data_IF_739179836812
#
_entry.id   IF_739179836812
#
_cell.length_a   1.000
_cell.length_b   1.000
_cell.length_c   1.000
_cell.angle_alpha   90.00
_cell.angle_beta   90.00
_cell.angle_gamma   90.00
#
_symmetry.space_group_name_H-M   'P 1'
#
loop_
_entity.id
_entity.type
_entity.pdbx_description
1 polymer ?
#
# COMPACT_ATOMS: atom_id res chain seq x y z
N UNK A 1 -26.13 12.68 -24.36
CA UNK A 1 -27.13 12.84 -22.49
C UNK A 1 -25.24 12.22 -21.92
N UNK A 2 -24.68 11.79 -22.60
CA UNK A 2 -23.03 11.80 -21.65
C UNK A 2 -22.46 13.49 -21.48
N UNK A 3 -22.58 14.42 -22.44
CA UNK A 3 -21.88 15.51 -22.32
C UNK A 3 -22.92 16.46 -20.87
N UNK A 4 -24.20 16.32 -20.75
CA UNK A 4 -24.79 17.32 -19.68
C UNK A 4 -24.20 16.77 -18.59
N UNK A 5 -24.28 15.15 -18.11
CA UNK A 5 -23.91 14.44 -17.04
C UNK A 5 -22.47 14.86 -16.28
N UNK A 6 -21.41 14.95 -17.50
CA UNK A 6 -20.13 15.19 -17.00
C UNK A 6 -19.95 16.82 -16.54
N UNK A 7 -20.96 17.61 -17.19
CA UNK A 7 -20.60 18.95 -17.20
C UNK A 7 -21.48 19.62 -15.41
N UNK A 8 -22.52 18.68 -15.60
CA UNK A 8 -23.24 18.85 -14.06
C UNK A 8 -22.28 18.58 -12.97
N UNK A 9 -21.82 16.80 -13.30
CA UNK A 9 -20.82 16.30 -12.39
C UNK A 9 -19.32 16.92 -12.38
N UNK A 10 -18.98 17.77 -12.73
CA UNK A 10 -17.67 18.81 -13.07
C UNK A 10 -18.09 20.13 -12.74
N UNK A 11 -19.32 20.50 -12.41
CA UNK A 11 -19.84 21.64 -11.68
C UNK A 11 -20.56 21.35 -10.44
N UNK A 12 -20.92 20.12 -10.06
CA UNK A 12 -21.43 19.68 -8.14
C UNK A 12 -20.39 20.20 -7.71
N UNK A 13 -20.61 21.27 -6.44
CA UNK A 13 -20.24 21.70 -5.71
C UNK A 13 -19.51 20.39 -4.41
N UNK A 14 -19.95 19.26 -4.91
CA UNK A 14 -19.39 17.84 -4.14
C UNK A 14 -17.98 17.77 -4.46
N UNK A 15 -18.03 17.54 -5.95
CA UNK A 15 -16.71 17.53 -6.54
C UNK A 15 -15.64 18.27 -6.42
N UNK A 16 -15.59 19.68 -6.42
CA UNK A 16 -15.01 20.24 -6.32
C UNK A 16 -14.09 20.62 -4.53
N UNK A 17 -15.44 20.32 -3.55
CA UNK A 17 -15.08 19.96 -2.25
C UNK A 17 -13.98 18.72 -2.42
N UNK A 18 -14.44 17.90 -2.95
CA UNK A 18 -13.60 16.49 -2.63
C UNK A 18 -12.09 16.59 -3.61
N UNK A 19 -12.41 17.18 -4.38
CA UNK A 19 -10.51 17.60 -5.18
C UNK A 19 -9.91 19.14 -4.20
N UNK A 20 -10.63 19.59 -3.57
CA UNK A 20 -9.93 20.19 -3.01
C UNK A 20 -9.29 20.09 -1.54
N UNK A 21 -9.79 18.63 -0.89
CA UNK A 21 -9.62 18.18 0.01
C UNK A 21 -8.76 17.19 -0.18
N UNK A 22 -8.44 16.42 -1.13
CA UNK A 22 -7.33 15.89 -1.86
C UNK A 22 -6.27 16.44 -2.14
N UNK A 23 -6.45 17.94 -2.54
CA UNK A 23 -5.05 18.30 -3.04
C UNK A 23 -4.64 19.17 -1.48
N UNK A 24 -5.38 19.59 -0.63
CA UNK A 24 -5.17 20.18 0.77
C UNK A 24 -4.66 19.42 1.76
N UNK A 25 -5.13 17.82 1.54
CA UNK A 25 -4.05 16.32 2.10
C UNK A 25 -2.91 16.21 1.41
N UNK A 26 -2.91 16.43 0.23
CA UNK A 26 -1.07 16.12 -0.56
C UNK A 26 -0.25 17.32 -0.21
N UNK A 27 -0.85 18.25 -0.08
CA UNK A 27 0.01 19.47 0.63
C UNK A 27 0.97 19.10 1.74
N UNK A 28 -0.47 18.77 2.62
CA UNK A 28 -0.04 18.37 3.98
C UNK A 28 1.27 16.98 4.16
N UNK A 29 0.78 15.73 3.10
CA UNK A 29 2.00 15.17 3.02
C UNK A 29 2.95 15.41 2.37
N UNK A 30 3.01 15.92 1.35
CA UNK A 30 4.32 16.85 1.04
C UNK A 30 4.77 17.51 2.06
N UNK A 31 4.78 18.68 2.58
CA UNK A 31 5.49 18.92 3.79
C UNK A 31 5.79 18.29 4.83
N UNK A 32 5.18 17.37 5.15
CA UNK A 32 5.70 16.22 6.14
C UNK A 32 6.74 15.36 5.61
N UNK A 33 6.72 14.64 4.27
CA UNK A 33 8.00 14.37 3.63
C UNK A 33 9.03 15.09 3.65
N UNK A 34 8.79 16.50 3.00
CA UNK A 34 10.19 17.85 3.06
C UNK A 34 10.49 17.45 4.31
N UNK A 35 9.97 17.65 5.16
CA UNK A 35 10.26 17.86 6.92
C UNK A 35 11.43 16.56 7.66
N UNK A 36 10.78 15.52 7.04
CA UNK A 36 11.41 13.70 7.18
C UNK A 36 12.95 13.92 6.35
N UNK A 37 12.55 14.53 5.05
CA UNK A 37 13.76 14.25 4.58
C UNK A 37 15.06 15.48 4.92
N UNK A 38 14.53 16.59 5.20
CA UNK A 38 15.75 17.58 5.90
C UNK A 38 15.83 16.79 7.38
N UNK A 39 15.05 16.46 8.40
CA UNK A 39 15.73 15.89 9.35
C UNK A 39 17.09 14.43 9.11
N UNK A 40 16.16 13.81 7.93
CA UNK A 40 17.31 12.58 8.00
C UNK A 40 19.03 12.91 7.34
N UNK A 41 18.92 14.38 6.46
CA UNK A 41 19.94 14.85 5.69
C UNK A 41 20.86 15.32 7.13
N UNK A 42 20.09 16.11 7.98
CA UNK A 42 21.18 16.38 9.62
C UNK A 42 21.21 15.38 10.03
N UNK A 43 20.65 14.17 10.42
CA UNK A 43 21.48 13.00 10.78
C UNK A 43 21.92 12.46 9.87
N UNK A 44 22.29 12.43 9.15
CA UNK A 44 23.35 11.52 8.00
C UNK A 44 24.60 12.50 8.24
N UNK A 45 24.64 13.51 8.62
CA UNK A 45 25.99 14.30 9.23
C UNK A 45 26.61 13.90 10.70
N UNK A 46 25.81 13.33 11.09
CA UNK A 46 25.92 12.10 12.60
C UNK A 46 26.68 10.59 12.37
N UNK A 47 27.12 9.96 11.40
CA UNK A 47 27.30 8.83 10.76
C UNK A 47 25.96 7.84 10.73
N UNK A 48 25.03 8.00 10.86
CA UNK A 48 23.57 7.23 10.79
C UNK A 48 23.04 7.20 9.26
N UNK A 49 23.04 6.63 8.61
CA UNK A 49 22.66 6.31 7.45
C UNK A 49 20.85 6.55 7.16
N UNK A 50 20.44 7.58 7.45
CA UNK A 50 18.82 7.54 7.46
C UNK A 50 18.25 8.23 6.40
N UNK A 51 19.16 8.60 5.21
CA UNK A 51 19.08 9.37 4.07
C UNK A 51 18.79 8.17 2.63
N UNK A 52 19.54 6.82 3.09
CA UNK A 52 19.07 5.77 2.30
C UNK A 52 17.90 4.68 2.81
N UNK A 53 17.41 5.23 3.94
CA UNK A 53 15.93 4.92 4.07
C UNK A 53 15.22 5.53 3.43
N UNK A 54 15.06 6.84 4.00
CA UNK A 54 14.16 8.19 3.13
C UNK A 54 13.85 7.61 1.66
N UNK A 55 15.49 7.47 1.11
CA UNK A 55 15.51 7.27 -0.37
C UNK A 55 14.74 5.93 -0.79
N UNK A 56 15.16 4.86 -0.05
CA UNK A 56 14.49 3.15 -0.17
C UNK A 56 12.51 3.86 -0.41
N UNK A 57 12.23 4.18 0.86
CA UNK A 57 10.85 4.55 1.19
C UNK A 57 10.13 5.15 -0.12
N UNK A 58 10.94 6.25 -0.44
CA UNK A 58 10.45 6.63 -1.69
C UNK A 58 9.85 6.26 -2.96
N UNK A 59 11.22 4.97 -2.83
CA UNK A 59 11.35 4.33 -4.54
C UNK A 59 10.25 3.27 -4.02
N UNK A 60 10.03 2.71 -2.86
CA UNK A 60 8.94 1.63 -2.51
C UNK A 60 7.51 2.05 -2.79
N UNK A 61 7.57 3.21 -2.45
CA UNK A 61 5.97 4.12 -2.92
C UNK A 61 6.05 3.88 -3.85
N UNK A 62 6.72 4.61 -4.83
CA UNK A 62 6.49 4.74 -6.36
C UNK A 62 6.02 3.34 -7.23
N UNK A 63 7.04 2.52 -6.79
CA UNK A 63 7.00 1.32 -7.22
C UNK A 63 5.11 0.83 -6.83
N UNK A 64 5.11 0.59 -5.48
CA UNK A 64 3.75 0.58 -5.08
C UNK A 64 2.68 0.93 -5.58
N UNK A 65 2.34 2.83 -6.03
CA UNK A 65 1.41 3.25 -6.90
C UNK A 65 1.29 2.70 -7.53
N UNK A 66 2.54 2.37 -9.00
CA UNK A 66 2.60 1.96 -9.80
C UNK A 66 2.31 0.54 -10.32
N UNK A 67 2.27 -0.24 -9.30
CA UNK A 67 1.58 -1.86 -9.28
C UNK A 67 0.12 -1.93 -9.28
N UNK A 68 -0.75 -1.08 -8.36
CA UNK A 68 -1.72 -0.47 -7.84
C UNK A 68 -2.74 -0.18 -8.84
N UNK A 69 -1.81 0.88 -10.02
CA UNK A 69 -2.33 1.67 -11.34
C UNK A 69 -2.52 0.44 -12.57
N UNK A 70 -1.40 -0.12 -12.34
CA UNK A 70 -1.09 -1.49 -13.14
C UNK A 70 -2.28 -2.55 -12.95
N UNK A 71 -2.58 -2.68 -11.70
CA UNK A 71 -3.30 -3.92 -11.41
C UNK A 71 -4.94 -3.55 -11.95
N UNK A 72 -5.27 -2.11 -11.16
CA UNK A 72 -6.65 -1.50 -11.68
C UNK A 72 -6.75 -1.87 -13.21
N UNK A 73 -6.18 -1.02 -14.49
CA UNK A 73 -5.97 -1.60 -15.74
C UNK A 73 -5.99 -2.69 -16.24
N UNK A 74 -5.53 -3.84 -15.56
CA UNK A 74 -5.31 -5.60 -15.84
C UNK A 74 -7.15 -5.49 -15.55
N UNK A 75 -7.60 -5.54 -14.31
CA UNK A 75 -8.68 -5.67 -13.23
C UNK A 75 -9.81 -5.59 -14.38
N UNK A 76 -9.60 -4.02 -14.96
CA UNK A 76 -10.90 -3.26 -15.95
C UNK A 76 -11.36 -3.99 -17.16
N UNK A 77 -9.68 -4.46 -17.31
CA UNK A 77 -9.75 -4.89 -18.99
C UNK A 77 -9.94 -6.30 -19.13
N UNK A 78 -9.56 -6.97 -18.41
CA UNK A 78 -9.74 -8.71 -18.20
C UNK A 78 -10.54 -9.41 -17.38
N UNK A 79 -10.50 -10.40 -16.75
CA UNK A 79 -10.98 -11.45 -16.02
C UNK A 79 -10.69 -10.92 -14.86
N UNK A 80 -11.09 -10.29 -13.64
CA UNK A 80 -10.59 -10.20 -12.13
C UNK A 80 -9.95 -11.51 -11.76
N UNK A 81 -10.56 -12.96 -11.72
CA UNK A 81 -9.98 -14.00 -11.50
C UNK A 81 -8.60 -14.31 -11.93
N UNK A 82 -8.49 -14.41 -13.57
CA UNK A 82 -7.40 -14.59 -14.05
C UNK A 82 -6.19 -13.31 -13.63
N UNK A 83 -6.75 -12.26 -13.66
CA UNK A 83 -5.56 -11.64 -13.31
C UNK A 83 -4.89 -11.45 -11.52
N UNK A 84 -6.37 -12.18 -10.70
CA UNK A 84 -5.58 -12.45 -9.52
C UNK A 84 -4.81 -13.55 -9.22
N UNK A 85 -5.15 -14.67 -10.32
CA UNK A 85 -4.73 -15.92 -10.01
C UNK A 85 -3.01 -15.83 -11.17
N UNK A 86 -2.87 -14.65 -11.70
CA UNK A 86 -1.74 -14.47 -12.53
C UNK A 86 -0.43 -13.90 -11.47
N UNK A 87 -1.11 -13.00 -10.72
CA UNK A 87 -0.37 -11.81 -9.85
C UNK A 87 0.29 -12.89 -8.82
N UNK A 88 -0.54 -13.82 -8.32
CA UNK A 88 -0.57 -15.26 -7.05
C UNK A 88 0.62 -15.84 -7.49
N UNK A 89 0.62 -16.72 -9.28
CA UNK A 89 1.33 -17.62 -9.74
C UNK A 89 2.82 -16.69 -9.84
N UNK A 90 3.26 -15.56 -10.91
CA UNK A 90 3.91 -14.80 -10.51
C UNK A 90 4.80 -13.94 -9.75
N UNK A 91 3.63 -13.36 -8.49
CA UNK A 91 4.60 -13.17 -7.31
C UNK A 91 5.09 -14.59 -6.20
N UNK A 92 4.46 -15.76 -6.15
CA UNK A 92 4.69 -17.03 -6.01
C UNK A 92 6.17 -17.31 -6.23
N UNK A 93 6.87 -17.59 -7.88
CA UNK A 93 8.04 -17.53 -8.19
C UNK A 93 8.99 -16.70 -8.09
N UNK A 94 8.77 -14.96 -8.24
CA UNK A 94 9.45 -14.21 -7.09
C UNK A 94 9.94 -14.20 -6.07
N UNK A 95 8.88 -14.54 -5.16
CA UNK A 95 9.36 -14.57 -3.73
C UNK A 95 10.26 -15.98 -3.40
N UNK A 96 10.14 -16.89 -4.10
CA UNK A 96 10.99 -18.20 -3.87
C UNK A 96 12.23 -18.16 -4.64
N UNK A 97 12.52 -17.09 -5.20
CA UNK A 97 14.12 -16.80 -5.83
C UNK A 97 14.35 -16.18 -4.62
N UNK A 98 13.65 -14.77 -4.44
CA UNK A 98 13.87 -13.71 -2.82
C UNK A 98 14.53 -14.43 -1.68
N UNK A 99 13.35 -15.56 -1.30
CA UNK A 99 14.38 -16.38 -0.13
C UNK A 99 15.54 -17.27 -0.69
N UNK A 100 15.57 -17.71 -1.69
CA UNK A 100 16.46 -19.08 -1.63
C UNK A 100 17.73 -17.77 -1.70
N UNK A 101 18.01 -16.64 -2.08
CA UNK A 101 19.34 -15.31 -1.69
C UNK A 101 19.40 -14.79 -0.61
N UNK A 102 17.95 -14.44 -0.16
CA UNK A 102 18.63 -13.41 0.55
C UNK A 102 18.20 -13.85 2.25
N UNK A 103 16.94 -14.64 2.45
CA UNK A 103 16.88 -15.14 3.69
C UNK A 103 17.36 -16.28 4.13
N UNK A 104 17.46 -17.36 3.06
CA UNK A 104 17.97 -18.86 3.35
C UNK A 104 18.88 -19.30 4.81
N UNK A 105 19.69 -18.16 5.01
CA UNK A 105 20.54 -18.49 6.25
C UNK A 105 19.80 -17.88 7.48
N UNK A 106 18.89 -16.80 7.31
CA UNK A 106 18.21 -16.49 8.82
C UNK A 106 17.01 -17.60 8.93
N UNK A 107 16.47 -17.92 7.73
CA UNK A 107 15.43 -19.08 8.19
C UNK A 107 15.99 -20.48 9.12
N UNK A 108 17.24 -21.05 8.80
CA UNK A 108 18.14 -22.18 9.17
C UNK A 108 17.85 -21.64 10.52
N UNK A 109 18.31 -20.58 10.99
CA UNK A 109 18.41 -20.03 12.80
C UNK A 109 17.13 -19.93 13.27
N UNK A 110 15.95 -19.72 12.56
CA UNK A 110 14.51 -19.58 13.53
C UNK A 110 14.66 -20.99 14.38
N UNK A 111 13.98 -20.71 15.52
CA UNK A 111 13.54 -21.63 16.00
C UNK A 111 11.88 -21.97 16.44
N UNK A 112 11.64 -22.86 15.57
CA UNK A 112 10.20 -23.44 15.17
C UNK A 112 9.41 -23.30 16.48
N UNK A 113 8.47 -22.40 17.09
CA UNK A 113 7.55 -22.47 18.22
C UNK A 113 6.30 -22.30 17.79
N UNK A 114 5.20 -23.40 18.50
CA UNK A 114 3.92 -23.35 18.33
C UNK A 114 3.69 -21.93 17.88
N UNK A 115 3.75 -21.37 18.76
CA UNK A 115 2.61 -20.07 18.77
C UNK A 115 3.28 -18.86 17.23
N UNK A 116 4.63 -19.35 17.20
CA UNK A 116 5.15 -18.26 15.67
C UNK A 116 4.32 -19.27 14.59
N UNK A 117 4.17 -20.45 14.47
CA UNK A 117 3.82 -21.53 13.21
C UNK A 117 2.25 -20.77 13.32
N UNK A 118 1.32 -20.52 14.53
CA UNK A 118 0.05 -19.86 14.44
C UNK A 118 -0.11 -18.37 14.09
N UNK A 119 0.72 -17.79 14.30
CA UNK A 119 1.24 -16.47 13.98
C UNK A 119 1.26 -15.86 12.58
N UNK A 120 2.29 -17.33 11.72
CA UNK A 120 2.55 -17.30 10.67
C UNK A 120 1.39 -17.98 9.68
N UNK A 121 0.39 -18.48 10.06
CA UNK A 121 -0.82 -19.27 9.56
C UNK A 121 -1.65 -18.08 9.50
N UNK A 122 -2.02 -17.52 10.72
CA UNK A 122 -3.01 -16.00 10.51
C UNK A 122 -2.72 -15.35 9.76
N UNK A 123 -1.27 -14.62 9.97
CA UNK A 123 -0.88 -13.85 9.16
C UNK A 123 -1.23 -14.46 6.91
N UNK A 124 -0.65 -15.70 7.07
CA UNK A 124 -1.33 -15.85 5.49
C UNK A 124 -2.88 -16.13 5.31
N UNK A 125 -3.78 -16.66 6.01
CA UNK A 125 -5.16 -16.42 5.81
C UNK A 125 -5.50 -14.89 5.89
N UNK A 126 -4.72 -14.17 6.66
CA UNK A 126 -5.17 -12.45 6.36
C UNK A 126 -4.79 -12.21 5.27
N UNK A 127 -3.70 -12.32 4.78
CA UNK A 127 -2.78 -11.84 3.74
C UNK A 127 -3.79 -12.46 2.14
N UNK A 128 -4.54 -13.77 2.45
CA UNK A 128 -5.29 -14.38 1.17
C UNK A 128 -6.70 -13.41 0.86
N UNK A 129 -6.75 -13.44 2.16
CA UNK A 129 -8.20 -12.61 2.28
C UNK A 129 -7.89 -10.79 1.82
N UNK A 130 -7.05 -10.49 1.92
CA UNK A 130 -6.87 -9.06 1.37
C UNK A 130 -6.46 -9.35 -0.17
N UNK A 131 -5.71 -9.76 -0.34
CA UNK A 131 -5.44 -9.76 -1.99
C UNK A 131 -6.50 -10.83 -2.95
N UNK A 132 -7.59 -11.42 -1.98
CA UNK A 132 -8.64 -11.76 -2.77
C UNK A 132 -9.17 -10.84 -3.13
N UNK A 133 -9.30 -9.92 -1.97
CA UNK A 133 -10.23 -8.40 -1.72
C UNK A 133 -9.83 -7.31 -2.69
N UNK A 134 -8.74 -7.36 -2.75
CA UNK A 134 -8.08 -5.93 -3.30
C UNK A 134 -8.11 -5.98 -5.28
N UNK A 135 -8.57 -6.72 -5.80
CA UNK A 135 -8.89 -6.65 -7.58
C UNK A 135 -10.26 -6.07 -7.40
N UNK A 136 -11.34 -6.83 -5.99
CA UNK A 136 -12.62 -6.73 -6.42
C UNK A 136 -12.84 -4.85 -6.12
N UNK A 137 -12.17 -4.91 -4.82
CA UNK A 137 -12.42 -3.07 -4.69
C UNK A 137 -11.37 -2.12 -5.39
N UNK A 138 -10.55 -2.42 -6.27
CA UNK A 138 -9.53 -1.67 -7.33
C UNK A 138 -11.17 -2.20 -8.76
N UNK A 139 -11.66 -2.94 -8.68
CA UNK A 139 -12.32 -2.72 -9.91
C UNK A 139 -13.61 -1.69 -9.78
N UNK A 140 -13.81 -1.79 -8.64
CA UNK A 140 -15.10 -0.84 -8.05
C UNK A 140 -14.53 0.68 -7.69
N UNK A 141 -13.49 0.88 -7.18
CA UNK A 141 -13.13 2.28 -6.70
C UNK A 141 -12.16 2.90 -7.20
N UNK A 142 -11.08 1.83 -7.97
CA UNK A 142 -9.89 2.48 -8.61
C UNK A 142 -8.58 2.26 -7.70
N UNK A 143 -7.50 2.49 -7.77
CA UNK A 143 -6.25 2.45 -7.07
C UNK A 143 -6.09 4.00 -5.98
N UNK A 144 -6.62 4.77 -6.64
CA UNK A 144 -6.73 5.93 -5.63
C UNK A 144 -7.33 5.68 -4.09
N UNK A 145 -8.76 5.52 -4.16
CA UNK A 145 -9.41 5.15 -3.76
C UNK A 145 -8.80 3.85 -3.07
N UNK A 146 -8.41 3.20 -3.31
CA UNK A 146 -8.20 1.70 -2.41
C UNK A 146 -7.19 2.17 -1.80
N UNK A 147 -5.77 2.95 -2.33
CA UNK A 147 -4.76 3.64 -1.21
C UNK A 147 -5.65 4.37 -0.15
N UNK A 148 -6.35 5.13 -0.31
CA UNK A 148 -6.95 6.04 0.25
C UNK A 148 -7.43 5.36 1.72
N UNK A 149 -8.44 4.06 1.48
CA UNK A 149 -9.05 3.55 2.31
C UNK A 149 -8.14 2.39 3.17
N UNK A 150 -6.67 2.15 2.42
CA UNK A 150 -5.76 1.48 3.42
C UNK A 150 -5.03 2.51 4.60
N UNK A 151 -4.53 3.53 3.96
CA UNK A 151 -3.97 4.86 4.80
C UNK A 151 -4.90 4.97 6.28
N UNK A 152 -6.64 5.38 5.78
CA UNK A 152 -7.30 5.27 6.95
C UNK A 152 -7.85 4.06 7.90
N UNK A 153 -7.01 2.62 7.30
CA UNK A 153 -7.39 1.47 7.95
C UNK A 153 -6.33 1.73 9.20
N UNK A 154 -5.26 2.20 8.78
CA UNK A 154 -3.67 2.52 9.81
C UNK A 154 -4.23 3.37 11.00
N UNK A 155 -4.72 4.26 10.55
CA UNK A 155 -5.67 5.53 11.53
C UNK A 155 -6.36 4.64 12.38
N UNK A 156 -7.56 3.87 12.65
CA UNK A 156 -8.28 2.84 12.98
C UNK A 156 -7.61 2.11 14.05
N UNK A 157 -6.02 1.26 13.48
CA UNK A 157 -5.49 0.42 14.25
C UNK A 157 -4.93 1.03 15.23
N UNK A 158 -4.23 3.07 15.06
CA UNK A 158 -3.89 3.69 15.82
C UNK A 158 -4.78 3.76 16.86
N UNK A 159 -6.40 4.11 16.36
CA UNK A 159 -7.22 4.15 17.17
C UNK A 159 -7.67 3.25 18.28
N UNK A 160 -7.48 2.48 17.90
CA UNK A 160 -7.65 0.76 18.27
C UNK A 160 -6.69 0.54 19.71
N UNK A 161 -5.48 0.83 19.11
CA UNK A 161 -4.12 0.98 20.17
C UNK A 161 -4.65 1.86 21.27
N UNK A 162 -4.53 3.07 20.85
CA UNK A 162 -4.99 3.97 22.14
C UNK A 162 -6.25 3.69 23.13
N UNK A 163 -6.93 2.91 23.01
CA UNK A 163 -8.74 3.08 23.42
C UNK A 163 -8.49 1.74 24.18
N UNK A 164 -7.98 0.43 23.18
CA UNK A 164 -7.87 -0.31 24.01
C UNK A 164 -7.18 -1.39 24.57
N UNK A 165 -5.66 -1.12 24.19
CA UNK A 165 -4.41 -1.30 24.48
C UNK A 165 -3.65 -0.38 25.51
N UNK A 166 -3.99 -0.38 26.83
CA UNK A 166 -3.17 1.11 27.40
C UNK A 166 -1.97 0.34 28.07
#
# INVERSE_FOLDING_TARGET
>A
MYWFALRDWWRSHATWRTAYLLFLGQVVSFVMALMSFTSSLIADLDGSKPLLGDVLVIAGTVFYAMSNVGEEFCVKKKNRIEVAAMIGVYGFLVSAVEISIVEIKSLESIEWSTDLILAFAGYAVSTFMFYTIAPFVLQLSGATMFNLSTLTSDMWVVLIRIFFYH
#
